data_IF_968056681974
#
_entry.id   IF_968056681974
#
_cell.length_a   1.000
_cell.length_b   1.000
_cell.length_c   1.000
_cell.angle_alpha   90.00
_cell.angle_beta   90.00
_cell.angle_gamma   90.00
#
_symmetry.space_group_name_H-M   'P 1'
#
loop_
_entity.id
_entity.type
_entity.pdbx_description
1 polymer ?
#
# COMPACT_ATOMS: atom_id res chain seq x y z
N UNK A 1 1.86 -8.62 21.21
CA UNK A 1 2.05 -8.19 20.12
C UNK A 1 1.12 -6.73 19.74
N UNK A 2 1.63 -5.70 19.32
CA UNK A 2 0.63 -4.67 18.91
C UNK A 2 0.26 -4.80 17.32
N UNK A 3 -0.54 -5.35 17.45
CA UNK A 3 -1.81 -5.03 16.08
C UNK A 3 -1.99 -4.44 15.17
N UNK A 4 -1.41 -3.77 14.11
CA UNK A 4 -2.02 -2.51 13.21
C UNK A 4 -2.73 -2.87 11.98
N UNK A 5 -3.44 -4.03 12.20
CA UNK A 5 -4.58 -4.44 10.91
C UNK A 5 -5.93 -3.73 11.14
N UNK A 6 -6.25 -3.02 9.79
CA UNK A 6 -7.53 -1.79 9.70
C UNK A 6 -7.13 -0.57 10.28
N UNK A 7 -6.04 -0.25 10.91
CA UNK A 7 -5.49 1.13 11.56
C UNK A 7 -4.72 1.70 9.71
N UNK A 8 -5.40 3.21 9.90
CA UNK A 8 -4.98 4.06 8.90
C UNK A 8 -3.11 4.35 8.92
N UNK A 9 -2.58 3.95 8.18
CA UNK A 9 -1.10 4.68 7.92
C UNK A 9 -1.26 5.54 7.09
N UNK A 10 -0.03 6.32 6.63
CA UNK A 10 0.02 7.75 5.99
C UNK A 10 1.20 7.03 5.45
N UNK A 11 1.66 7.11 3.98
CA UNK A 11 2.64 7.19 2.76
C UNK A 11 3.05 8.60 2.61
N UNK A 12 4.37 8.78 2.47
CA UNK A 12 4.69 9.96 2.36
C UNK A 12 5.90 9.25 0.78
N UNK A 13 5.59 10.74 0.04
CA UNK A 13 6.63 10.44 -1.06
C UNK A 13 6.54 11.27 -2.37
N UNK A 14 7.36 11.49 -3.03
CA UNK A 14 7.62 11.96 -4.67
C UNK A 14 7.54 11.29 -5.87
N UNK A 15 6.68 9.62 -5.79
CA UNK A 15 6.58 9.00 -6.67
C UNK A 15 5.73 9.96 -7.59
N UNK A 16 5.71 8.37 -8.98
CA UNK A 16 4.97 8.81 -9.91
C UNK A 16 3.06 8.45 -9.05
N UNK A 17 1.93 9.44 -10.24
CA UNK A 17 1.04 9.37 -9.54
C UNK A 17 0.05 8.82 -10.27
N UNK A 18 0.65 8.04 -11.58
CA UNK A 18 0.06 7.12 -12.61
C UNK A 18 1.19 6.73 -12.85
N UNK A 19 0.63 5.33 -13.51
CA UNK A 19 1.88 4.35 -14.20
C UNK A 19 2.89 5.05 -15.49
N UNK A 20 2.29 5.75 -16.11
CA UNK A 20 2.87 6.37 -17.30
C UNK A 20 3.34 8.32 -16.71
N UNK A 21 2.79 8.65 -15.64
CA UNK A 21 3.30 9.97 -15.18
C UNK A 21 4.56 9.93 -14.78
N UNK A 22 5.00 11.34 -15.01
CA UNK A 22 6.78 11.35 -14.21
C UNK A 22 6.50 11.83 -12.68
N UNK A 23 7.85 11.58 -11.95
CA UNK A 23 8.17 12.19 -10.75
C UNK A 23 7.40 13.15 -10.03
N UNK A 24 6.34 12.76 -9.38
CA UNK A 24 6.29 14.55 -8.59
C UNK A 24 6.99 15.62 -8.11
N UNK A 25 7.03 16.78 -8.39
CA UNK A 25 7.73 17.79 -8.34
C UNK A 25 7.53 18.04 -6.75
N UNK A 26 6.05 17.66 -6.23
CA UNK A 26 5.84 18.15 -4.80
C UNK A 26 5.53 17.06 -3.86
N UNK A 27 6.21 17.09 -3.00
CA UNK A 27 5.63 16.10 -1.77
C UNK A 27 4.03 15.54 -1.44
N UNK A 28 3.77 14.02 -1.96
CA UNK A 28 2.25 13.64 -1.85
C UNK A 28 2.30 12.99 -1.13
N UNK A 29 1.16 12.88 -0.35
CA UNK A 29 0.54 11.40 0.72
C UNK A 29 -0.44 10.54 0.17
N UNK A 30 -0.67 9.78 0.67
CA UNK A 30 -1.82 9.07 0.71
C UNK A 30 -1.86 8.31 2.20
N UNK A 31 -3.14 8.14 2.33
CA UNK A 31 -3.76 7.40 3.61
C UNK A 31 -4.60 5.98 3.40
N UNK A 32 -3.67 5.04 3.95
CA UNK A 32 -4.57 3.39 3.61
C UNK A 32 -3.87 2.73 4.32
N UNK A 33 -5.61 1.80 4.81
CA UNK A 33 -5.60 0.81 6.20
C UNK A 33 -4.31 -0.09 5.83
N UNK A 34 -3.62 -0.84 7.06
CA UNK A 34 -2.71 -1.66 7.24
C UNK A 34 -4.12 -3.21 6.81
N UNK A 35 -3.14 -4.20 6.06
CA UNK A 35 -3.93 -5.13 5.90
C UNK A 35 -3.66 -6.32 6.29
N UNK A 36 -4.81 -7.50 7.04
CA UNK A 36 -3.91 -8.67 7.49
C UNK A 36 -3.51 -9.75 6.09
N UNK A 37 -2.63 -10.34 6.83
CA UNK A 37 -1.65 -11.43 6.04
C UNK A 37 -2.74 -11.99 4.98
N UNK A 38 -4.19 -12.26 5.78
CA UNK A 38 -5.11 -12.60 4.73
C UNK A 38 -5.91 -12.32 3.82
N UNK A 39 -5.78 -10.65 4.08
CA UNK A 39 -6.33 -10.20 3.25
C UNK A 39 -5.37 -9.79 1.78
N UNK A 40 -4.35 -9.45 2.46
CA UNK A 40 -2.93 -9.25 1.57
C UNK A 40 -2.75 -10.04 0.58
N UNK A 41 -3.39 -11.63 0.95
CA UNK A 41 -3.20 -13.07 0.10
C UNK A 41 -4.39 -12.85 -0.61
N UNK A 42 -5.30 -12.36 -0.71
CA UNK A 42 -6.20 -12.03 -1.58
C UNK A 42 -5.96 -10.91 -2.46
N UNK A 43 -4.94 -10.50 -2.04
CA UNK A 43 -4.85 -8.90 -3.22
C UNK A 43 -4.09 -9.79 -4.43
N UNK A 44 -4.04 -9.06 -5.90
CA UNK A 44 -3.74 -9.14 -6.77
C UNK A 44 -2.04 -9.83 -6.93
N UNK A 45 -1.66 -9.50 -5.63
CA UNK A 45 0.15 -10.03 -5.80
C UNK A 45 0.26 -11.50 -5.35
N UNK A 46 1.36 -11.41 -6.05
CA UNK A 46 1.53 -13.40 -5.59
C UNK A 46 2.31 -13.79 -4.12
N UNK A 47 1.23 -14.66 -3.59
CA UNK A 47 1.17 -14.95 -2.44
C UNK A 47 2.67 -15.14 -1.87
N UNK A 48 3.44 -16.03 -2.59
CA UNK A 48 4.85 -16.86 -2.38
C UNK A 48 5.89 -15.07 -2.23
N UNK A 49 5.75 -14.57 -2.72
CA UNK A 49 6.33 -12.86 -2.64
C UNK A 49 6.35 -12.26 -1.45
N UNK A 50 5.29 -12.44 -0.34
CA UNK A 50 4.43 -11.89 0.77
C UNK A 50 5.75 -12.55 1.83
N UNK A 51 6.89 -11.94 2.03
CA UNK A 51 8.03 -12.93 3.77
C UNK A 51 7.27 -12.48 4.92
N UNK A 52 7.77 -13.02 5.98
CA UNK A 52 7.81 -12.95 7.04
C UNK A 52 7.71 -10.86 7.65
N UNK A 53 8.95 -10.78 7.06
CA UNK A 53 9.00 -9.50 7.39
C UNK A 53 8.29 -8.23 6.69
N UNK A 54 6.90 -8.67 5.66
CA UNK A 54 6.40 -7.67 4.85
C UNK A 54 5.26 -7.61 5.63
N UNK A 55 5.02 -6.52 5.63
CA UNK A 55 2.91 -6.08 5.51
C UNK A 55 2.42 -5.01 4.89
N UNK A 56 1.04 -5.66 4.46
CA UNK A 56 0.74 -5.14 3.09
C UNK A 56 -0.51 -3.95 3.66
N UNK A 57 -0.19 -2.54 3.09
CA UNK A 57 -1.52 -1.33 3.15
C UNK A 57 -1.69 -0.42 1.87
N UNK A 58 -3.37 -0.94 1.73
CA UNK A 58 -3.97 -0.36 0.26
C UNK A 58 -5.29 -0.80 0.45
N UNK A 59 -5.74 -0.55 -0.76
CA UNK A 59 -7.35 -0.83 -0.96
C UNK A 59 -7.25 -1.86 -1.92
N UNK A 60 -7.81 -3.23 -1.64
CA UNK A 60 -8.32 -4.19 -2.29
C UNK A 60 -9.14 -4.07 -3.86
N UNK A 61 -10.00 -2.90 -3.79
CA UNK A 61 -10.61 -2.68 -5.31
C UNK A 61 -9.53 -1.92 -5.65
N UNK A 62 -7.94 -1.50 -5.46
CA UNK A 62 -7.46 -0.56 -6.14
C UNK A 62 -7.35 0.96 -6.40
N UNK A 63 -7.93 1.23 -5.55
CA UNK A 63 -8.93 2.91 -5.14
C UNK A 63 -7.69 3.46 -4.99
N UNK A 64 -6.60 3.24 -4.34
CA UNK A 64 -5.49 4.32 -4.03
C UNK A 64 -4.40 3.54 -3.59
N UNK A 65 -3.19 3.58 -4.23
CA UNK A 65 -2.24 3.02 -3.37
C UNK A 65 -0.72 4.19 -3.96
N UNK A 66 0.64 3.87 -3.19
CA UNK A 66 1.68 4.21 -3.49
C UNK A 66 1.99 5.44 -4.71
N UNK A 67 1.15 4.42 -5.83
CA UNK A 67 1.58 5.66 -6.82
C UNK A 67 0.61 5.54 -7.72
N UNK A 68 -0.45 5.70 -6.80
CA UNK A 68 -1.98 6.82 -7.41
C UNK A 68 -2.99 5.83 -6.63
#
# INVERSE_FOLDING_TARGET
AIDYTGSLATAIGWGKTAEDADISQFLRKVNVPVLSDEECSESSYPRNRITDNMFCAGYLTGARDSCG
#
